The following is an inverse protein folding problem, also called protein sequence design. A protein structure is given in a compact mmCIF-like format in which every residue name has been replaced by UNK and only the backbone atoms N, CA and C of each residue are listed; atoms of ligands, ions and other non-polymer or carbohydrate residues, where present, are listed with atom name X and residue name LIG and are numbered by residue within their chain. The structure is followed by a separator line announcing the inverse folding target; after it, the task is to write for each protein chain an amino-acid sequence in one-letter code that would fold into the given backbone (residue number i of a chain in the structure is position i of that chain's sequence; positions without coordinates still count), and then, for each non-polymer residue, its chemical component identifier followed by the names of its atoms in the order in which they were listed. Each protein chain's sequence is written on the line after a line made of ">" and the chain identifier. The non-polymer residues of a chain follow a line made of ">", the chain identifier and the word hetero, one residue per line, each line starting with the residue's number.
data_IF_990426339624
#
_entry.id   IF_990426339624
#
_cell.length_a   1.000
_cell.length_b   1.000
_cell.length_c   1.000
_cell.angle_alpha   90.00
_cell.angle_beta   90.00
_cell.angle_gamma   90.00
#
_symmetry.space_group_name_H-M   'P 1'
#
loop_
_entity.id
_entity.type
_entity.pdbx_description
1 polymer ?
#
# COMPACT_ATOMS: atom_id res chain seq x y z
N UNK A 1 1.27 -2.97 -20.26
CA UNK A 1 0.44 -2.26 -19.19
C UNK A 1 0.56 -1.09 -18.01
N UNK A 2 0.50 -0.02 -17.85
CA UNK A 2 0.56 1.07 -16.74
C UNK A 2 -0.06 1.68 -16.27
N UNK A 3 -0.20 1.30 -14.87
CA UNK A 3 -1.23 2.04 -13.95
C UNK A 3 -0.16 3.78 -14.08
N UNK A 4 -1.10 4.76 -14.01
CA UNK A 4 -1.23 5.76 -13.72
C UNK A 4 -1.84 6.18 -12.57
N UNK A 5 -1.17 6.82 -11.80
CA UNK A 5 -1.36 7.63 -10.40
C UNK A 5 -1.00 9.03 -10.09
N UNK A 6 -2.02 9.53 -9.63
CA UNK A 6 -1.97 10.99 -8.90
C UNK A 6 -0.93 11.29 -7.57
N UNK A 7 -0.27 11.75 -7.65
CA UNK A 7 0.58 12.05 -6.91
C UNK A 7 0.66 11.19 -6.19
N UNK A 8 0.42 10.83 -4.75
CA UNK A 8 0.71 9.93 -3.39
C UNK A 8 -0.40 8.70 -3.82
N UNK A 9 -1.00 8.68 -4.99
CA UNK A 9 -2.36 7.92 -4.37
C UNK A 9 -2.08 6.37 -4.82
N UNK A 10 -2.92 5.72 -3.39
CA UNK A 10 -3.33 3.73 -3.58
C UNK A 10 -3.60 3.18 -4.83
N UNK A 11 -4.31 4.10 -5.63
CA UNK A 11 -5.00 3.64 -6.76
C UNK A 11 -4.94 4.27 -8.02
N UNK A 12 -4.14 3.52 -9.11
CA UNK A 12 -4.24 4.54 -10.42
C UNK A 12 -5.42 5.17 -10.80
N UNK A 13 -5.57 6.19 -11.02
CA UNK A 13 -6.99 6.89 -11.80
C UNK A 13 -7.05 6.35 -13.16
N UNK A 14 -5.73 5.94 -13.71
CA UNK A 14 -5.86 5.43 -15.30
C UNK A 14 -5.24 3.96 -15.15
N UNK A 15 -5.51 3.21 -16.58
CA UNK A 15 -4.58 2.55 -17.14
C UNK A 15 -4.19 2.56 -18.21
N UNK A 16 -3.47 2.68 -18.64
CA UNK A 16 -2.42 2.69 -20.32
C UNK A 16 -2.02 0.89 -20.57
N UNK A 17 -2.84 0.98 -21.98
CA UNK A 17 -2.44 -0.53 -22.38
C UNK A 17 -1.85 -0.22 -23.70
N UNK A 18 -1.03 -1.21 -24.03
CA UNK A 18 0.07 -0.57 -25.34
C UNK A 18 -0.35 -2.05 -26.07
N UNK A 19 -0.33 -2.59 -27.14
CA UNK A 19 -0.02 -3.92 -27.82
C UNK A 19 0.32 -3.29 -29.23
N UNK A 20 0.43 -4.69 -29.85
CA UNK A 20 1.51 -4.90 -31.07
C UNK A 20 1.15 -6.15 -31.63
N UNK A 21 1.18 -6.69 -32.93
CA UNK A 21 1.38 -8.03 -33.12
C UNK A 21 2.88 -7.95 -33.78
N UNK A 22 3.46 -9.46 -33.64
CA UNK A 22 4.98 -9.37 -33.72
C UNK A 22 4.70 -10.59 -34.98
N UNK A 23 4.82 -10.45 -36.58
CA UNK A 23 5.27 -11.77 -37.47
C UNK A 23 6.09 -12.89 -36.71
N UNK A 24 6.16 -13.77 -37.74
CA UNK A 24 7.49 -14.70 -37.65
C UNK A 24 8.61 -14.49 -37.75
N UNK A 25 8.69 -13.10 -38.86
CA UNK A 25 9.96 -12.57 -38.67
C UNK A 25 10.22 -11.06 -38.05
N UNK A 26 9.66 -10.99 -36.98
CA UNK A 26 9.75 -10.09 -35.89
C UNK A 26 9.16 -8.60 -36.70
N UNK A 27 8.41 -8.60 -37.53
CA UNK A 27 7.81 -7.54 -38.17
C UNK A 27 6.49 -6.97 -37.43
N UNK A 28 6.67 -5.59 -36.99
CA UNK A 28 5.10 -5.19 -36.36
C UNK A 28 3.95 -5.39 -36.91
N UNK A 29 3.09 -5.75 -36.38
CA UNK A 29 1.52 -5.60 -36.84
C UNK A 29 0.45 -5.04 -36.04
N UNK A 30 0.12 -4.01 -36.68
CA UNK A 30 -0.73 -3.32 -36.15
C UNK A 30 -2.08 -4.14 -35.58
N UNK A 31 -2.41 -4.51 -34.71
CA UNK A 31 -3.87 -5.02 -33.91
C UNK A 31 -5.14 -3.93 -33.37
N UNK A 32 -6.65 -4.02 -34.34
CA UNK A 32 -7.71 -3.49 -34.26
C UNK A 32 -8.23 -4.48 -33.39
N UNK A 33 -8.86 -3.81 -31.95
CA UNK A 33 -10.06 -4.67 -31.54
C UNK A 33 -11.09 -4.02 -31.76
N UNK A 34 -11.52 -2.89 -32.44
CA UNK A 34 -12.75 -1.88 -32.22
C UNK A 34 -13.05 -1.20 -31.44
N UNK A 35 -12.05 -0.91 -30.01
CA UNK A 35 -12.52 -0.05 -29.27
C UNK A 35 -12.25 1.34 -29.68
N UNK A 36 -13.45 2.35 -29.22
CA UNK A 36 -13.38 3.91 -29.88
C UNK A 36 -12.41 4.66 -28.57
N UNK A 37 -11.59 3.79 -27.76
CA UNK A 37 -10.35 4.53 -27.66
C UNK A 37 -8.86 4.16 -27.65
N UNK A 38 -9.14 3.33 -29.17
CA UNK A 38 -7.73 2.94 -29.78
C UNK A 38 -7.03 4.27 -30.30
N UNK A 39 -5.75 4.26 -29.98
CA UNK A 39 -4.64 5.40 -30.55
C UNK A 39 -3.63 4.60 -31.10
N UNK A 40 -3.50 4.78 -32.61
CA UNK A 40 -2.37 3.93 -33.04
C UNK A 40 -1.06 4.92 -33.55
N UNK A 41 0.11 4.72 -33.36
CA UNK A 41 1.17 5.11 -33.62
C UNK A 41 1.93 5.33 -34.78
N UNK A 42 2.96 5.91 -35.15
CA UNK A 42 3.93 5.56 -36.54
C UNK A 42 4.15 4.03 -36.61
N UNK A 43 4.43 3.20 -35.89
CA UNK A 43 4.99 2.04 -35.67
C UNK A 43 3.93 0.95 -35.78
N UNK A 44 2.61 1.64 -35.68
CA UNK A 44 1.22 0.22 -35.63
C UNK A 44 0.97 -0.21 -34.05
N UNK A 45 1.66 0.31 -32.96
CA UNK A 45 1.29 0.18 -31.87
C UNK A 45 0.09 0.88 -31.32
N UNK A 46 -0.68 0.12 -30.93
CA UNK A 46 -1.77 0.87 -30.36
C UNK A 46 -1.79 0.72 -28.90
N UNK A 47 -2.11 2.28 -28.59
CA UNK A 47 -2.37 2.48 -26.97
C UNK A 47 -3.83 2.64 -26.56
N UNK A 48 -4.09 2.45 -25.68
CA UNK A 48 -5.35 2.39 -24.75
C UNK A 48 -5.85 3.22 -23.75
N UNK A 49 -6.18 4.06 -23.23
CA UNK A 49 -6.32 4.76 -21.90
C UNK A 49 -7.64 4.40 -21.23
N UNK A 50 -8.06 3.83 -20.36
CA UNK A 50 -8.85 3.68 -19.61
C UNK A 50 -8.95 4.50 -18.35
N UNK A 51 -9.69 5.07 -17.96
CA UNK A 51 -10.09 5.63 -16.98
C UNK A 51 -10.95 5.06 -15.44
N UNK A 52 -9.97 4.75 -14.39
CA UNK A 52 -10.60 4.19 -13.56
C UNK A 52 -11.47 4.65 -12.49
N UNK A 53 -12.92 4.55 -13.21
CA UNK A 53 -14.11 5.40 -12.81
C UNK A 53 -15.15 4.19 -13.15
N UNK A 54 -16.32 4.64 -12.17
CA UNK A 54 -17.82 3.81 -12.10
C UNK A 54 -18.61 4.87 -11.80
N UNK A 55 -19.75 4.32 -12.69
CA UNK A 55 -21.40 5.14 -12.60
C UNK A 55 -21.38 4.76 -11.62
N UNK A 56 -21.58 3.98 -10.92
CA UNK A 56 -22.31 3.77 -9.81
C UNK A 56 -21.50 3.89 -8.15
N UNK A 57 -20.22 3.99 -8.74
CA UNK A 57 -19.44 4.27 -7.15
C UNK A 57 -18.39 5.52 -7.23
N UNK A 58 -17.92 6.01 -6.29
CA UNK A 58 -17.17 7.27 -6.20
C UNK A 58 -15.98 6.39 -4.93
N UNK A 59 -14.57 6.43 -6.30
CA UNK A 59 -13.27 5.80 -5.43
C UNK A 59 -12.65 7.04 -4.67
N UNK A 60 -12.12 6.81 -3.41
CA UNK A 60 -10.95 7.59 -2.65
C UNK A 60 -9.86 6.73 -3.49
N UNK A 61 -9.66 7.24 -4.42
CA UNK A 61 -8.05 7.31 -4.66
C UNK A 61 -6.73 6.74 -3.77
N UNK A 62 -7.04 7.82 -3.21
CA UNK A 62 -5.67 7.95 -1.63
C UNK A 62 -5.40 6.95 -0.70
N UNK A 63 -7.13 6.33 -0.25
CA UNK A 63 -7.28 5.33 0.66
C UNK A 63 -7.07 3.90 -0.11
N UNK A 64 -8.09 3.69 -1.62
CA UNK A 64 -8.08 3.49 -2.15
C UNK A 64 -9.98 1.97 -1.92
N UNK A 65 -10.37 3.26 -0.97
CA UNK A 65 -12.32 2.83 0.15
C UNK A 65 -13.10 3.65 -1.19
N UNK A 66 -14.16 3.26 -1.34
CA UNK A 66 -15.37 3.60 -1.71
C UNK A 66 -15.46 4.82 -0.77
N UNK A 67 -15.65 5.91 -1.59
CA UNK A 67 -16.97 6.96 -0.66
C UNK A 67 -18.54 6.82 -0.72
N UNK A 68 -18.89 7.11 0.50
CA UNK A 68 -20.10 6.70 1.05
C UNK A 68 -20.48 8.04 0.62
N UNK A 69 -21.66 7.75 -0.62
CA UNK A 69 -22.32 9.39 -0.86
C UNK A 69 -23.79 9.59 0.81
N UNK A 70 -23.17 10.70 1.14
CA UNK A 70 -24.31 11.17 2.21
C UNK A 70 -25.46 11.59 1.05
N UNK A 71 -26.29 10.32 1.43
CA UNK A 71 -27.98 10.68 1.08
C UNK A 71 -28.60 8.97 0.72
N UNK A 72 -27.98 8.32 0.65
CA UNK A 72 -28.67 7.15 0.35
C UNK A 72 -28.32 5.38 1.68
N UNK A 73 -28.98 5.87 2.24
CA UNK A 73 -28.71 5.33 3.46
C UNK A 73 -29.17 2.98 3.58
N UNK A 74 -27.83 2.78 3.30
CA UNK A 74 -28.66 1.03 3.68
C UNK A 74 -27.99 1.07 5.01
N UNK A 75 -29.27 0.86 5.78
CA UNK A 75 -29.52 0.38 7.21
C UNK A 75 -28.48 -1.09 7.31
N UNK A 76 -27.88 -1.28 8.35
CA UNK A 76 -27.54 -2.27 9.24
C UNK A 76 -25.69 -2.27 9.70
N UNK A 77 -25.63 -2.30 10.46
CA UNK A 77 -26.13 -1.71 12.15
C UNK A 77 -24.94 -1.07 12.52
N UNK A 78 -25.16 -0.24 13.35
CA UNK A 78 -24.23 0.16 15.02
C UNK A 78 -24.79 -0.63 15.93
N UNK A 79 -24.05 -1.47 16.69
CA UNK A 79 -24.27 -1.08 18.08
C UNK A 79 -22.92 -1.39 18.44
N UNK A 80 -22.52 -0.55 19.74
CA UNK A 80 -21.35 -0.48 20.57
C UNK A 80 -20.90 -1.59 21.46
N UNK A 81 -19.92 -1.70 21.61
CA UNK A 81 -19.01 -1.91 23.09
C UNK A 81 -19.86 -2.28 24.16
N UNK A 82 -19.41 -4.32 24.36
CA UNK A 82 -19.88 -4.52 25.40
C UNK A 82 -18.59 -5.65 25.99
N UNK A 83 -18.04 -4.91 27.14
CA UNK A 83 -17.36 -5.11 28.04
C UNK A 83 -17.98 -6.43 28.44
N UNK A 84 -17.47 -7.61 29.06
CA UNK A 84 -17.55 -8.99 29.49
C UNK A 84 -16.96 -9.85 29.38
N UNK A 85 -15.81 -10.30 29.34
CA UNK A 85 -15.18 -11.35 30.75
C UNK A 85 -15.12 -12.66 30.34
N UNK A 86 -14.21 -13.42 30.73
CA UNK A 86 -13.50 -14.93 31.11
C UNK A 86 -14.39 -16.35 30.69
N UNK A 87 -14.36 -16.62 29.91
CA UNK A 87 -14.14 -18.28 29.79
C UNK A 87 -12.61 -18.84 29.26
N UNK A 88 -11.96 -19.60 29.96
CA UNK A 88 -10.68 -20.55 29.68
C UNK A 88 -11.08 -21.74 28.95
N UNK A 89 -10.38 -22.35 28.32
CA UNK A 89 -10.30 -23.52 28.04
C UNK A 89 -9.14 -23.68 26.95
N UNK A 90 -7.81 -23.93 27.46
CA UNK A 90 -6.77 -23.99 26.60
C UNK A 90 -6.80 -25.37 25.60
N UNK A 91 -5.92 -25.40 24.25
CA UNK A 91 -4.87 -26.12 24.11
C UNK A 91 -3.99 -25.71 23.29
N UNK A 92 -2.94 -26.21 23.93
CA UNK A 92 -0.83 -25.92 23.74
C UNK A 92 -0.76 -27.02 22.84
N UNK A 93 0.31 -26.90 21.67
CA UNK A 93 0.97 -27.93 21.06
C UNK A 93 0.80 -27.60 19.97
N UNK A 94 1.85 -27.47 18.64
CA UNK A 94 2.95 -27.47 18.85
C UNK A 94 3.49 -27.24 17.45
N UNK A 95 4.90 -26.66 16.67
CA UNK A 95 5.66 -26.86 15.80
C UNK A 95 4.96 -27.46 14.23
N UNK A 96 5.62 -26.89 13.50
CA UNK A 96 6.31 -26.82 12.55
C UNK A 96 6.38 -25.99 11.45
N UNK A 97 7.60 -25.74 11.35
CA UNK A 97 8.66 -24.94 10.77
C UNK A 97 9.54 -25.55 9.77
N UNK A 98 9.71 -25.90 8.34
CA UNK A 98 10.64 -26.13 7.71
C UNK A 98 10.56 -25.17 6.58
N UNK A 99 11.04 -24.33 6.22
CA UNK A 99 12.37 -23.23 5.73
C UNK A 99 13.21 -24.63 4.62
N UNK A 100 13.19 -23.61 3.38
CA UNK A 100 14.83 -23.71 2.56
C UNK A 100 14.98 -22.50 2.19
N UNK A 101 15.71 -21.84 2.58
CA UNK A 101 16.87 -21.32 2.65
C UNK A 101 17.29 -20.41 0.63
N UNK A 102 18.16 -19.06 1.59
CA UNK A 102 19.54 -18.64 0.41
C UNK A 102 19.29 -18.26 -0.95
N UNK A 103 20.33 -17.07 -0.82
CA UNK A 103 21.54 -16.87 -0.60
C UNK A 103 21.44 -15.14 -0.66
N UNK A 104 22.31 -14.47 0.73
CA UNK A 104 22.75 -13.20 0.47
C UNK A 104 23.28 -12.93 -0.39
N UNK A 105 22.82 -11.54 -1.07
CA UNK A 105 24.29 -10.87 -1.60
C UNK A 105 23.97 -9.03 -1.18
N UNK A 106 24.84 -9.54 0.06
CA UNK A 106 25.26 -7.96 0.67
C UNK A 106 26.59 -7.12 -0.03
N UNK A 107 26.32 -6.09 -0.60
CA UNK A 107 27.55 -5.33 -1.36
C UNK A 107 26.85 -4.23 -1.30
N UNK A 108 27.60 -2.90 -0.52
CA UNK A 108 27.40 -1.72 -0.57
C UNK A 108 27.51 -1.30 -1.61
N UNK A 109 26.50 0.24 -2.11
CA UNK A 109 26.70 1.17 -2.51
C UNK A 109 25.79 1.86 -3.03
N UNK A 110 26.10 2.96 -2.32
CA UNK A 110 25.37 4.49 -2.07
C UNK A 110 24.34 5.15 -2.68
N UNK A 111 23.26 5.68 -2.01
CA UNK A 111 22.19 6.59 -1.87
C UNK A 111 21.26 6.64 -2.65
N UNK A 112 19.99 7.18 -1.84
CA UNK A 112 18.78 7.29 -1.75
C UNK A 112 17.56 6.32 -2.48
N UNK A 113 17.40 5.48 -1.40
CA UNK A 113 16.14 4.83 -1.08
C UNK A 113 15.29 6.29 -0.68
N UNK A 114 14.78 6.77 -1.17
CA UNK A 114 13.16 7.62 -0.89
C UNK A 114 13.39 7.44 0.61
N UNK A 115 13.58 8.61 1.86
CA UNK A 115 12.93 8.01 3.06
C UNK A 115 11.66 8.41 3.59
N UNK A 116 10.67 8.17 2.60
CA UNK A 116 9.41 8.16 2.47
C UNK A 116 8.71 7.01 2.68
N UNK A 117 9.03 5.73 2.78
CA UNK A 117 8.53 4.25 2.83
C UNK A 117 9.20 4.00 4.40
N UNK A 118 9.74 4.09 4.75
CA UNK A 118 10.26 3.65 6.05
C UNK A 118 9.36 3.53 7.09
N UNK A 119 9.08 2.27 7.57
CA UNK A 119 7.97 2.42 8.59
C UNK A 119 8.53 2.78 10.09
N UNK A 120 7.97 3.63 10.77
CA UNK A 120 8.33 3.60 12.07
C UNK A 120 7.46 3.53 13.45
N UNK A 121 7.74 3.29 14.39
CA UNK A 121 6.79 3.11 15.54
C UNK A 121 6.40 3.62 16.45
N UNK A 122 5.11 4.27 17.02
CA UNK A 122 4.98 5.42 17.68
C UNK A 122 4.18 4.88 19.02
N UNK A 123 5.15 5.00 20.27
CA UNK A 123 4.40 4.25 21.56
C UNK A 123 3.23 5.22 21.93
N UNK A 124 2.21 5.03 22.88
CA UNK A 124 1.15 5.22 24.08
C UNK A 124 0.05 5.80 22.74
N UNK A 125 -0.09 4.46 22.13
CA UNK A 125 -1.53 4.67 20.78
C UNK A 125 -0.97 5.91 19.48
N UNK A 126 0.30 6.01 19.37
CA UNK A 126 0.66 6.68 18.20
C UNK A 126 0.36 8.16 18.43
N UNK A 127 0.34 8.63 20.63
CA UNK A 127 0.29 9.64 21.07
C UNK A 127 1.22 10.26 21.49
N UNK A 128 2.83 9.25 21.54
CA UNK A 128 4.43 10.02 21.68
C UNK A 128 4.67 11.28 20.80
N UNK A 129 5.56 11.75 20.98
CA UNK A 129 6.01 12.81 20.03
C UNK A 129 7.16 12.44 19.54
N UNK A 130 7.48 11.21 20.05
CA UNK A 130 9.02 10.42 19.64
C UNK A 130 8.86 9.23 18.69
N UNK A 131 9.22 9.00 17.84
CA UNK A 131 8.82 7.46 16.56
C UNK A 131 10.59 7.05 16.74
N UNK A 132 10.81 5.28 16.50
CA UNK A 132 11.37 4.43 16.31
C UNK A 132 11.46 3.75 15.43
N UNK A 133 12.74 3.25 14.41
CA UNK A 133 12.63 2.17 13.62
C UNK A 133 12.71 1.00 13.93
N UNK A 134 13.14 0.69 15.17
CA UNK A 134 13.30 -1.06 15.70
C UNK A 134 12.25 -0.68 17.40
N UNK A 135 11.13 -1.92 17.78
CA UNK A 135 10.59 -1.71 18.59
C UNK A 135 11.73 -2.27 19.78
N UNK A 136 12.85 -2.51 19.42
CA UNK A 136 13.97 -3.11 20.60
C UNK A 136 14.44 -1.88 21.45
N UNK A 137 14.05 -0.71 20.66
CA UNK A 137 14.75 0.94 21.53
C UNK A 137 13.48 1.45 22.19
N UNK A 138 12.46 1.08 22.00
CA UNK A 138 11.27 1.45 22.64
C UNK A 138 11.56 1.16 24.26
N UNK A 139 12.05 1.40 25.05
CA UNK A 139 11.86 1.39 26.50
C UNK A 139 10.69 1.65 27.09
N UNK A 140 10.96 0.72 27.84
CA UNK A 140 9.32 0.42 28.74
C UNK A 140 7.88 0.45 28.16
N UNK A 141 7.94 0.66 26.80
CA UNK A 141 6.46 0.67 26.00
C UNK A 141 5.50 -1.04 25.82
N UNK A 142 4.19 -1.07 26.35
CA UNK A 142 3.68 -1.75 26.20
C UNK A 142 3.30 -2.30 24.94
N UNK A 143 3.89 -3.48 24.34
CA UNK A 143 3.63 -3.66 23.00
C UNK A 143 2.30 -3.26 22.05
N UNK A 144 1.10 -3.11 23.02
CA UNK A 144 -0.04 -3.57 22.83
C UNK A 144 -0.74 -1.96 22.51
N UNK A 145 0.24 -0.86 22.45
CA UNK A 145 -0.09 0.50 22.76
C UNK A 145 0.97 0.94 21.74
N UNK A 146 1.44 0.02 20.87
CA UNK A 146 2.50 0.90 19.35
C UNK A 146 1.68 1.10 18.00
N UNK A 147 1.55 1.55 17.50
CA UNK A 147 1.25 2.14 16.38
C UNK A 147 2.22 2.19 15.04
N UNK A 148 2.24 1.61 14.08
CA UNK A 148 2.94 1.30 13.04
C UNK A 148 2.88 2.91 12.22
N UNK A 149 3.39 4.04 11.95
CA UNK A 149 3.18 4.76 10.75
C UNK A 149 4.30 4.96 9.76
N UNK A 150 4.24 5.56 8.65
CA UNK A 150 5.45 6.14 7.86
C UNK A 150 6.20 7.39 8.44
N UNK A 151 7.32 7.41 8.42
CA UNK A 151 8.38 8.38 8.57
C UNK A 151 7.74 9.67 8.53
N UNK A 152 7.29 9.85 7.11
CA UNK A 152 7.03 11.16 6.84
C UNK A 152 5.25 11.57 7.51
N UNK A 153 4.30 10.38 7.62
CA UNK A 153 3.86 10.88 8.71
C UNK A 153 3.61 11.30 9.91
N UNK A 154 5.04 10.87 10.35
CA UNK A 154 5.36 11.34 12.03
C UNK A 154 5.70 12.72 11.90
N UNK A 155 7.04 12.78 10.64
CA UNK A 155 6.83 13.91 10.96
C UNK A 155 5.98 15.25 10.04
N UNK A 156 4.92 14.77 9.43
CA UNK A 156 3.62 15.75 9.45
C UNK A 156 3.07 15.75 10.82
N UNK A 157 3.43 15.53 11.30
CA UNK A 157 2.50 14.97 13.30
C UNK A 157 3.60 15.83 13.93
N UNK A 158 4.24 16.34 13.54
CA UNK A 158 5.43 17.11 13.85
C UNK A 158 6.22 15.84 15.60
N UNK A 159 6.44 15.02 14.92
CA UNK A 159 6.99 13.76 15.74
C UNK A 159 8.39 14.02 15.68
N UNK A 160 9.52 13.69 16.20
CA UNK A 160 11.15 13.78 16.48
C UNK A 160 11.89 11.98 16.46
N UNK A 161 12.84 11.92 15.56
CA UNK A 161 13.17 10.36 16.02
C UNK A 161 14.07 10.72 17.68
N UNK A 162 13.96 8.95 17.73
CA UNK A 162 14.36 8.97 19.23
C UNK A 162 15.80 8.95 18.88
N UNK A 163 16.63 9.90 19.97
CA UNK A 163 18.06 9.57 20.22
C UNK A 163 18.51 8.38 21.41
N UNK A 164 17.86 7.61 21.62
CA UNK A 164 18.50 6.52 22.10
C UNK A 164 18.48 5.34 20.62
N UNK A 165 18.08 5.93 19.96
CA UNK A 165 18.57 4.86 18.43
C UNK A 165 20.04 5.20 17.88
N UNK A 166 20.55 4.33 17.85
CA UNK A 166 22.12 4.53 17.13
C UNK A 166 22.18 4.13 15.66
N UNK A 167 22.64 5.06 14.74
CA UNK A 167 22.14 5.12 13.47
C UNK A 167 23.26 4.34 12.57
#
# INVERSE_FOLDING_TARGET
>A
MTPIYEGNNLVPSRVELQYVGIDKQGKLLEIKLGGGKEQVDEYGVTTVTLENTSPLAKIDYKTGMLIKEDGKQAEEGEDPNSDADENEAAIESASDIEENTNTNTSESDTNNVAPQNRIVYVANKGRSNTYWYSLENIKNANTANIVQMTEQEALNQHKHHSTTEAQ
#
